data_IF_789020879222
#
_entry.id   IF_789020879222
#
_cell.length_a   1.000
_cell.length_b   1.000
_cell.length_c   1.000
_cell.angle_alpha   90.00
_cell.angle_beta   90.00
_cell.angle_gamma   90.00
#
_symmetry.space_group_name_H-M   'P 1'
#
loop_
_entity.id
_entity.type
_entity.pdbx_description
1 polymer ?
#
# COMPACT_ATOMS: atom_id res chain seq x y z
N UNK A 1 24.99 -75.28 -14.44
CA UNK A 1 24.38 -75.41 -15.67
C UNK A 1 24.59 -74.57 -16.67
N UNK A 2 25.67 -75.14 -17.57
CA UNK A 2 25.70 -74.41 -19.33
C UNK A 2 25.63 -73.10 -19.02
N UNK A 3 26.73 -72.01 -19.22
CA UNK A 3 27.52 -72.13 -19.89
C UNK A 3 27.39 -71.89 -21.71
N UNK A 4 27.77 -70.43 -21.91
CA UNK A 4 28.20 -70.44 -24.03
C UNK A 4 29.49 -69.09 -23.50
N UNK A 5 30.18 -69.19 -23.57
CA UNK A 5 31.39 -68.96 -25.15
C UNK A 5 30.73 -67.93 -26.05
N UNK A 6 31.58 -66.86 -26.66
CA UNK A 6 33.30 -67.21 -26.66
C UNK A 6 33.34 -65.79 -27.54
N UNK A 7 34.75 -64.70 -27.58
CA UNK A 7 36.17 -65.04 -27.45
C UNK A 7 36.23 -63.34 -27.44
N UNK A 8 37.57 -63.01 -27.47
CA UNK A 8 38.90 -63.39 -27.90
C UNK A 8 39.84 -61.90 -27.87
N UNK A 9 40.88 -62.12 -27.82
CA UNK A 9 42.10 -62.81 -27.00
C UNK A 9 43.20 -61.79 -26.98
N UNK A 10 44.42 -62.59 -26.63
CA UNK A 10 45.75 -61.86 -26.68
C UNK A 10 46.90 -62.02 -26.85
N UNK A 11 48.09 -60.82 -27.16
CA UNK A 11 49.19 -61.33 -27.23
C UNK A 11 50.38 -60.55 -26.74
N UNK A 12 51.52 -61.29 -26.80
CA UNK A 12 52.74 -60.56 -25.96
C UNK A 12 54.01 -60.86 -26.08
N UNK A 13 54.67 -60.45 -25.80
CA UNK A 13 56.83 -60.82 -25.82
C UNK A 13 57.18 -59.11 -26.50
N UNK A 14 58.43 -58.82 -27.22
CA UNK A 14 59.66 -59.30 -26.05
C UNK A 14 60.81 -58.18 -25.85
N UNK A 15 61.73 -58.04 -25.22
CA UNK A 15 62.32 -56.91 -24.51
C UNK A 15 63.77 -57.33 -25.38
N UNK A 16 64.46 -55.66 -25.09
CA UNK A 16 66.31 -55.63 -24.74
C UNK A 16 66.18 -54.47 -24.27
N UNK A 17 66.92 -54.07 -23.32
CA UNK A 17 68.67 -54.15 -23.09
C UNK A 17 68.77 -52.65 -24.13
N UNK A 18 69.64 -51.56 -23.09
CA UNK A 18 71.47 -51.69 -23.37
C UNK A 18 71.68 -50.16 -22.61
N UNK A 19 72.82 -50.17 -21.90
CA UNK A 19 73.78 -49.31 -21.26
C UNK A 19 73.16 -48.18 -21.00
N UNK A 20 73.62 -47.24 -19.86
CA UNK A 20 75.07 -47.58 -19.43
C UNK A 20 75.18 -46.43 -18.07
N UNK A 21 76.22 -46.92 -17.62
CA UNK A 21 77.22 -46.30 -15.99
C UNK A 21 76.30 -45.10 -15.87
N UNK A 22 76.81 -44.95 -14.35
CA UNK A 22 77.33 -44.02 -13.40
C UNK A 22 77.28 -42.53 -13.13
N UNK A 23 76.82 -41.81 -12.03
CA UNK A 23 77.00 -40.62 -11.74
C UNK A 23 76.84 -40.36 -10.42
N UNK A 24 77.28 -39.68 -9.32
CA UNK A 24 77.53 -39.68 -8.31
C UNK A 24 76.24 -38.67 -7.61
N UNK A 25 76.19 -38.48 -6.22
CA UNK A 25 75.29 -37.95 -5.03
C UNK A 25 74.55 -36.75 -5.47
N UNK A 26 73.37 -36.12 -4.95
CA UNK A 26 72.88 -35.17 -5.10
C UNK A 26 71.82 -35.25 -4.45
N UNK A 27 71.75 -34.94 -2.90
CA UNK A 27 70.82 -34.83 -1.80
C UNK A 27 69.61 -33.95 -2.04
N UNK A 28 68.51 -33.47 -1.80
CA UNK A 28 67.93 -32.31 -2.66
C UNK A 28 67.59 -31.64 -1.79
N UNK A 29 68.50 -30.14 -1.92
CA UNK A 29 69.05 -29.04 -1.18
C UNK A 29 67.58 -28.89 -0.36
N UNK A 30 67.74 -28.44 1.23
CA UNK A 30 66.15 -27.97 1.69
C UNK A 30 65.64 -26.87 1.45
N UNK A 31 66.53 -25.55 0.80
CA UNK A 31 66.22 -24.62 0.60
C UNK A 31 65.10 -24.27 -0.98
N UNK A 32 65.24 -25.45 -1.50
CA UNK A 32 64.10 -25.17 -2.85
C UNK A 32 62.32 -25.78 -2.80
N UNK A 33 62.05 -26.26 -1.54
CA UNK A 33 60.87 -26.80 -0.90
C UNK A 33 60.44 -25.16 -0.03
N UNK A 34 61.30 -25.09 0.57
CA UNK A 34 61.23 -24.01 1.35
C UNK A 34 60.45 -22.46 0.65
N UNK A 35 60.92 -22.45 -0.46
CA UNK A 35 60.38 -21.21 -1.73
C UNK A 35 59.10 -21.44 -1.99
N UNK A 36 58.88 -22.50 -2.50
CA UNK A 36 57.79 -23.10 -3.14
C UNK A 36 56.68 -22.94 -1.98
N UNK A 37 57.14 -23.48 -1.08
CA UNK A 37 56.05 -23.54 0.58
C UNK A 37 55.91 -21.65 0.70
N UNK A 38 56.54 -21.11 0.83
CA UNK A 38 56.56 -19.58 1.34
C UNK A 38 55.69 -18.79 0.14
N UNK A 39 56.11 -19.18 -1.40
CA UNK A 39 55.08 -18.31 -2.54
C UNK A 39 53.37 -18.75 -2.11
N UNK A 40 53.11 -20.09 -2.09
CA UNK A 40 52.25 -20.66 -2.07
C UNK A 40 51.21 -19.97 -0.74
N UNK A 41 52.33 -20.28 0.39
CA UNK A 41 51.46 -19.17 1.74
C UNK A 41 51.67 -17.72 1.56
N UNK A 42 52.10 -16.88 0.40
CA UNK A 42 51.89 -15.50 0.18
C UNK A 42 50.93 -15.60 -0.77
N UNK A 43 50.59 -16.34 -1.67
CA UNK A 43 49.25 -16.38 -2.56
C UNK A 43 48.02 -16.23 -1.71
N UNK A 44 48.07 -17.66 -0.99
CA UNK A 44 47.17 -17.84 -0.37
C UNK A 44 46.85 -16.84 1.00
N UNK A 45 47.62 -15.65 1.30
CA UNK A 45 47.70 -14.70 2.61
C UNK A 45 46.66 -13.71 1.31
N UNK A 46 47.30 -13.43 -0.06
CA UNK A 46 46.91 -12.79 -0.63
C UNK A 46 45.61 -12.79 -0.94
N UNK A 47 45.00 -13.89 -1.42
CA UNK A 47 43.79 -14.47 -1.71
C UNK A 47 42.39 -14.41 -0.30
N UNK A 48 43.07 -14.03 0.79
CA UNK A 48 42.84 -13.98 2.35
C UNK A 48 42.06 -12.72 2.03
N UNK A 49 43.12 -11.67 2.40
CA UNK A 49 43.68 -10.24 1.98
C UNK A 49 42.39 -9.63 0.82
N UNK A 50 42.50 -10.00 -0.23
CA UNK A 50 41.53 -10.14 -1.52
C UNK A 50 40.24 -9.86 -1.18
N UNK A 51 40.05 -10.87 -0.34
CA UNK A 51 38.39 -11.51 0.21
C UNK A 51 37.78 -10.60 1.82
N UNK A 52 38.89 -10.07 2.23
CA UNK A 52 38.91 -9.47 3.57
C UNK A 52 38.40 -8.18 2.96
N UNK A 53 39.26 -7.53 1.67
CA UNK A 53 38.43 -6.01 0.52
C UNK A 53 36.98 -5.88 0.26
N UNK A 54 36.71 -7.61 -0.37
CA UNK A 54 35.98 -7.34 -0.80
C UNK A 54 34.34 -7.29 -0.07
N UNK A 55 34.68 -8.29 1.23
CA UNK A 55 33.88 -8.27 2.60
C UNK A 55 33.86 -6.74 3.04
N UNK A 56 34.59 -5.83 3.17
CA UNK A 56 34.87 -4.54 3.65
C UNK A 56 34.41 -3.57 2.76
N UNK A 57 34.38 -3.74 1.22
CA UNK A 57 33.62 -2.92 0.17
C UNK A 57 32.38 -3.27 0.95
N UNK A 58 31.82 -4.37 0.58
CA UNK A 58 30.03 -4.47 0.84
C UNK A 58 29.94 -4.51 1.80
N UNK A 59 30.41 -4.62 3.29
CA UNK A 59 29.75 -4.01 4.10
C UNK A 59 29.85 -2.23 4.31
N UNK A 60 30.63 -1.39 3.53
CA UNK A 60 30.60 0.00 4.00
C UNK A 60 29.49 -0.10 2.46
N UNK A 61 29.46 -0.52 1.47
CA UNK A 61 28.29 -0.50 1.00
C UNK A 61 26.57 -0.42 1.27
N UNK A 62 26.86 -1.41 2.21
CA UNK A 62 25.63 -1.56 3.40
C UNK A 62 25.25 -0.76 4.15
N UNK A 63 26.65 -0.20 4.46
CA UNK A 63 26.45 0.89 5.54
C UNK A 63 26.00 2.27 5.12
N UNK A 64 26.63 2.58 4.01
CA UNK A 64 26.03 3.59 3.54
C UNK A 64 24.38 3.77 2.79
N UNK A 65 24.03 2.73 2.52
CA UNK A 65 23.01 2.23 2.00
C UNK A 65 22.00 2.58 3.34
N UNK A 66 22.12 2.21 4.43
CA UNK A 66 21.21 2.46 5.74
C UNK A 66 21.37 3.77 6.28
N UNK A 67 22.47 4.83 6.16
CA UNK A 67 22.57 5.76 6.44
C UNK A 67 21.75 6.80 5.12
N UNK A 68 21.54 6.47 4.30
CA UNK A 68 21.05 7.45 3.13
C UNK A 68 20.02 6.27 3.56
N UNK A 69 19.03 5.46 3.85
CA UNK A 69 17.69 4.96 4.13
C UNK A 69 17.62 6.15 5.53
N UNK A 70 18.00 6.04 6.15
CA UNK A 70 17.89 6.68 7.49
C UNK A 70 17.87 8.36 7.64
N UNK A 71 18.59 8.58 6.81
CA UNK A 71 18.28 10.32 6.42
C UNK A 71 17.05 10.67 5.87
N UNK A 72 16.46 9.79 4.50
CA UNK A 72 15.43 9.69 4.00
C UNK A 72 14.23 9.68 4.78
N UNK A 73 14.23 8.49 5.38
CA UNK A 73 12.77 8.44 6.72
C UNK A 73 12.80 9.88 7.38
N UNK A 74 14.19 10.28 8.22
CA UNK A 74 14.82 11.04 9.18
C UNK A 74 13.92 12.68 8.34
N UNK A 75 14.47 12.86 7.06
CA UNK A 75 14.06 13.80 6.41
C UNK A 75 12.79 13.94 5.86
N UNK A 76 11.77 12.64 5.99
CA UNK A 76 10.45 12.74 5.85
C UNK A 76 9.91 12.49 7.23
N UNK A 77 10.09 12.03 7.93
CA UNK A 77 9.50 12.39 9.44
C UNK A 77 9.50 13.41 9.85
N UNK A 78 10.54 14.56 9.39
CA UNK A 78 10.95 16.02 10.07
C UNK A 78 9.32 16.65 9.11
N UNK A 79 9.48 16.46 7.79
CA UNK A 79 8.37 17.21 7.04
C UNK A 79 7.26 16.88 7.63
N UNK A 80 6.45 15.69 7.66
CA UNK A 80 5.49 15.35 8.45
C UNK A 80 5.21 15.88 9.81
N UNK A 81 6.04 15.81 10.54
CA UNK A 81 6.02 16.35 12.32
C UNK A 81 5.99 17.72 11.67
N UNK A 82 5.73 18.35 11.14
CA UNK A 82 5.85 20.25 11.12
C UNK A 82 4.34 20.32 10.77
N UNK A 83 3.19 19.45 10.38
CA UNK A 83 1.94 19.60 9.79
C UNK A 83 1.02 19.32 11.00
N UNK A 84 1.33 17.97 11.58
CA UNK A 84 0.60 16.80 12.70
C UNK A 84 0.25 17.83 13.79
N UNK A 85 -0.52 19.44 14.35
CA UNK A 85 -1.11 19.56 15.40
C UNK A 85 -2.60 19.56 15.94
N UNK A 86 -2.49 19.11 17.09
CA UNK A 86 -4.39 19.06 16.80
C UNK A 86 -5.20 20.20 17.11
N UNK A 87 -5.80 20.78 16.09
CA UNK A 87 -6.52 21.66 16.62
C UNK A 87 -7.57 21.45 17.20
N UNK A 88 -7.83 22.89 17.53
CA UNK A 88 -8.92 22.69 18.87
C UNK A 88 -10.51 23.55 17.94
N UNK A 89 -11.58 22.69 18.59
CA UNK A 89 -12.85 23.00 17.89
C UNK A 89 -13.37 24.47 18.23
N UNK A 90 -13.15 25.18 17.03
CA UNK A 90 -14.04 26.41 16.93
C UNK A 90 -12.90 27.82 15.83
N UNK A 91 -12.61 26.54 14.72
CA UNK A 91 -12.06 27.30 13.32
C UNK A 91 -13.13 27.68 12.71
N UNK A 92 -12.84 29.05 11.74
CA UNK A 92 -13.55 29.30 10.40
C UNK A 92 -12.90 28.59 9.39
N UNK A 93 -13.31 27.84 8.52
CA UNK A 93 -12.39 27.07 7.77
C UNK A 93 -11.88 28.00 6.40
N UNK A 94 -10.62 27.90 6.96
CA UNK A 94 -9.79 29.06 6.09
C UNK A 94 -9.96 28.57 4.39
N UNK A 95 -9.72 27.43 4.16
CA UNK A 95 -9.55 26.74 3.10
C UNK A 95 -11.18 26.28 2.72
N UNK A 96 -11.71 26.47 1.20
CA UNK A 96 -12.68 26.17 0.56
C UNK A 96 -12.57 25.35 -0.30
N UNK A 97 -13.00 24.25 -0.88
CA UNK A 97 -12.77 23.62 -1.73
C UNK A 97 -13.81 23.78 -3.02
N UNK A 98 -13.53 22.78 -4.36
CA UNK A 98 -13.95 22.92 -5.56
C UNK A 98 -13.68 21.13 -6.23
N UNK A 99 -14.64 20.73 -6.63
CA UNK A 99 -14.26 19.46 -7.81
C UNK A 99 -14.38 20.12 -9.04
N UNK A 100 -13.97 19.25 -9.76
CA UNK A 100 -13.37 19.81 -11.19
C UNK A 100 -14.24 18.94 -12.15
N UNK A 101 -15.52 18.70 -12.39
CA UNK A 101 -16.13 17.85 -13.54
C UNK A 101 -15.82 17.24 -14.62
N UNK A 102 -16.02 16.80 -15.05
CA UNK A 102 -15.54 16.30 -16.81
C UNK A 102 -14.70 15.29 -17.01
N UNK A 103 -14.18 14.33 -16.58
CA UNK A 103 -13.42 13.37 -15.99
C UNK A 103 -13.72 12.37 -15.98
N UNK A 104 -14.60 11.87 -15.09
CA UNK A 104 -15.30 10.64 -15.12
C UNK A 104 -16.63 10.82 -14.63
N UNK A 105 -17.53 9.46 -15.35
CA UNK A 105 -19.05 9.36 -15.37
C UNK A 105 -19.77 9.87 -13.77
N UNK A 106 -18.77 9.68 -12.65
CA UNK A 106 -19.47 10.42 -11.29
C UNK A 106 -19.77 11.51 -11.23
N UNK A 107 -19.01 12.44 -12.12
CA UNK A 107 -19.78 14.24 -12.19
C UNK A 107 -20.52 14.82 -12.34
N UNK A 108 -21.49 13.87 -12.91
CA UNK A 108 -22.84 14.26 -13.42
C UNK A 108 -23.97 13.99 -12.44
N UNK A 109 -24.83 14.74 -12.47
CA UNK A 109 -25.76 15.39 -11.83
C UNK A 109 -26.89 14.41 -12.21
N UNK A 110 -26.90 13.43 -13.36
CA UNK A 110 -27.42 12.08 -13.74
C UNK A 110 -26.40 10.59 -13.73
N UNK A 111 -25.45 10.46 -13.03
CA UNK A 111 -24.50 9.54 -12.00
C UNK A 111 -25.81 8.50 -12.03
N UNK A 112 -25.38 7.42 -11.87
CA UNK A 112 -26.28 6.66 -11.03
C UNK A 112 -25.70 5.55 -10.90
N UNK A 113 -25.64 5.19 -9.17
CA UNK A 113 -24.73 4.33 -8.63
C UNK A 113 -24.89 2.64 -9.42
N UNK A 114 -26.39 2.33 -9.82
CA UNK A 114 -26.60 1.01 -9.65
C UNK A 114 -26.25 0.89 -11.42
N UNK A 115 -26.30 2.09 -12.22
CA UNK A 115 -25.95 1.61 -13.64
C UNK A 115 -24.31 1.76 -13.59
N UNK A 116 -23.76 2.52 -13.20
CA UNK A 116 -21.82 2.74 -12.62
C UNK A 116 -21.69 1.69 -12.06
N UNK A 117 -22.04 0.89 -11.39
CA UNK A 117 -21.44 -0.05 -10.60
C UNK A 117 -20.03 0.23 -9.63
N UNK A 118 -19.62 -0.86 -8.83
CA UNK A 118 -18.74 -0.54 -7.76
C UNK A 118 -17.32 -0.25 -8.70
N UNK A 119 -16.91 -0.79 -9.77
CA UNK A 119 -15.86 -0.77 -10.18
C UNK A 119 -15.69 -0.37 -11.67
N UNK A 120 -16.37 0.40 -12.22
CA UNK A 120 -16.60 0.72 -13.45
C UNK A 120 -15.74 0.88 -14.53
N UNK A 121 -15.22 0.78 -15.63
CA UNK A 121 -14.07 0.63 -16.22
C UNK A 121 -13.14 1.40 -16.52
N UNK A 122 -12.31 1.76 -16.30
CA UNK A 122 -10.72 2.67 -16.20
C UNK A 122 -11.41 4.24 -14.99
N UNK A 123 -12.08 2.96 -14.16
CA UNK A 123 -12.82 3.67 -12.61
C UNK A 123 -13.38 4.82 -12.99
N UNK A 124 -14.64 4.69 -14.01
CA UNK A 124 -15.27 5.85 -15.17
C UNK A 124 -14.71 6.75 -15.46
N UNK A 125 -13.61 6.85 -15.76
CA UNK A 125 -12.87 7.96 -16.75
C UNK A 125 -13.68 8.06 -18.33
N UNK A 126 -13.80 9.10 -18.68
CA UNK A 126 -15.03 9.11 -19.89
C UNK A 126 -14.04 9.54 -21.06
N UNK A 127 -12.43 9.80 -20.98
CA UNK A 127 -11.33 9.76 -22.36
C UNK A 127 -12.00 8.69 -23.28
N UNK A 128 -11.87 8.35 -23.98
CA UNK A 128 -12.37 7.19 -25.15
C UNK A 128 -10.87 7.18 -26.00
N UNK A 129 -9.83 7.84 -25.87
CA UNK A 129 -8.85 8.09 -26.68
C UNK A 129 -7.39 6.99 -26.20
N UNK A 130 -7.00 6.00 -26.97
CA UNK A 130 -6.24 4.98 -26.81
C UNK A 130 -5.48 4.77 -25.64
N UNK A 131 -4.59 6.33 -25.55
CA UNK A 131 -4.04 6.88 -24.45
C UNK A 131 -4.90 7.72 -22.89
N UNK A 132 -6.17 6.94 -22.98
CA UNK A 132 -6.84 7.97 -22.05
C UNK A 132 -6.04 8.42 -20.83
N UNK A 133 -5.37 7.39 -19.69
CA UNK A 133 -4.35 8.03 -18.50
C UNK A 133 -3.11 8.73 -18.50
N UNK A 134 -3.10 8.90 -19.76
CA UNK A 134 -1.75 9.71 -20.50
C UNK A 134 -2.22 10.67 -20.90
N UNK A 135 -3.32 10.87 -21.48
CA UNK A 135 -4.23 12.21 -21.45
C UNK A 135 -4.55 12.84 -20.13
N UNK A 136 -5.18 12.10 -19.35
CA UNK A 136 -5.83 12.47 -18.13
C UNK A 136 -4.55 13.21 -17.44
N UNK A 137 -3.65 12.42 -17.18
CA UNK A 137 -2.63 13.17 -16.39
C UNK A 137 -1.87 14.49 -16.90
N UNK A 138 -1.50 14.48 -18.38
CA UNK A 138 -1.53 15.60 -18.85
C UNK A 138 -2.49 16.64 -18.79
N UNK A 139 -3.41 16.32 -18.57
CA UNK A 139 -4.27 17.36 -18.17
C UNK A 139 -4.28 18.17 -16.70
N UNK A 140 -4.02 17.19 -15.85
CA UNK A 140 -3.89 17.24 -14.03
C UNK A 140 -2.42 18.16 -14.21
N UNK A 141 -1.41 17.81 -14.38
CA UNK A 141 -0.28 18.64 -14.74
C UNK A 141 -0.08 20.10 -15.55
N UNK A 142 -0.91 20.22 -16.50
CA UNK A 142 -1.55 21.00 -17.26
C UNK A 142 -2.73 22.23 -16.20
N UNK A 143 -2.69 21.46 -15.35
CA UNK A 143 -3.62 22.49 -14.59
C UNK A 143 -2.67 22.94 -13.24
N UNK A 144 -2.29 22.27 -12.56
CA UNK A 144 -1.06 22.20 -11.91
C UNK A 144 0.12 23.31 -12.14
N UNK A 145 0.43 23.14 -13.43
CA UNK A 145 1.14 24.40 -14.13
C UNK A 145 0.76 25.49 -14.54
N UNK A 146 -0.33 25.88 -14.37
CA UNK A 146 -1.01 27.14 -14.81
C UNK A 146 -1.69 27.68 -13.43
N UNK A 147 -1.83 26.90 -12.12
CA UNK A 147 -1.79 27.65 -10.82
C UNK A 147 -1.00 28.77 -10.75
N UNK A 148 -1.34 29.21 -9.24
CA UNK A 148 -0.49 30.13 -8.28
C UNK A 148 -0.07 29.08 -7.19
N UNK A 149 0.46 29.75 -6.35
CA UNK A 149 1.28 28.76 -5.41
C UNK A 149 0.56 28.34 -4.59
N UNK A 150 -0.66 28.80 -4.67
CA UNK A 150 -2.09 28.18 -3.66
C UNK A 150 -3.15 27.60 -3.69
N UNK A 151 -2.91 27.09 -5.16
CA UNK A 151 -3.88 26.10 -5.74
C UNK A 151 -3.36 25.06 -6.07
N UNK A 152 -3.58 24.04 -5.53
CA UNK A 152 -3.06 22.52 -6.06
C UNK A 152 -4.03 21.51 -6.42
N UNK A 153 -4.25 21.00 -7.91
CA UNK A 153 -5.00 19.93 -8.08
C UNK A 153 -4.94 18.60 -7.38
N UNK A 154 -6.05 18.24 -6.55
CA UNK A 154 -5.08 16.20 -6.28
C UNK A 154 -6.44 15.83 -6.90
N UNK A 155 -6.19 14.38 -7.03
CA UNK A 155 -6.84 13.71 -7.83
C UNK A 155 -6.52 12.51 -6.40
N UNK A 156 -8.05 12.24 -5.65
CA UNK A 156 -8.96 11.41 -4.95
C UNK A 156 -9.05 10.00 -5.52
N UNK A 157 -8.66 9.12 -5.29
CA UNK A 157 -8.81 7.14 -5.29
C UNK A 157 -10.44 6.89 -4.13
N UNK A 158 -11.06 7.17 -4.01
CA UNK A 158 -12.48 7.24 -2.78
C UNK A 158 -12.73 5.87 -3.07
N UNK A 159 -11.80 5.03 -2.32
CA UNK A 159 -12.75 3.25 -2.22
C UNK A 159 -13.26 3.57 -0.63
N UNK A 160 -14.96 2.73 -0.79
CA UNK A 160 -15.66 2.30 -0.29
C UNK A 160 -15.23 1.12 0.32
N UNK A 161 -14.87 0.17 1.97
CA UNK A 161 -14.67 -0.87 2.14
C UNK A 161 -15.64 -1.98 1.33
N UNK A 162 -15.41 -3.07 1.11
CA UNK A 162 -16.02 -3.88 0.96
C UNK A 162 -17.01 -4.38 2.00
N UNK A 163 -17.71 -5.55 1.52
CA UNK A 163 -18.92 -5.74 2.41
C UNK A 163 -18.56 -6.28 3.65
N UNK A 164 -18.64 -6.06 5.03
CA UNK A 164 -18.49 -6.35 5.96
C UNK A 164 -19.98 -7.19 6.84
N UNK A 165 -19.79 -7.63 7.87
CA UNK A 165 -20.70 -8.86 8.69
C UNK A 165 -21.53 -7.85 8.92
N UNK A 166 -21.76 -6.75 9.48
CA UNK A 166 -22.57 -5.72 9.78
C UNK A 166 -23.30 -5.28 8.79
N UNK A 167 -22.83 -5.35 7.36
CA UNK A 167 -23.48 -4.89 6.36
C UNK A 167 -24.99 -5.97 5.94
N UNK A 168 -24.35 -7.12 6.37
CA UNK A 168 -25.38 -8.75 6.48
C UNK A 168 -26.08 -8.34 7.19
N UNK A 169 -25.68 -8.10 8.46
CA UNK A 169 -26.81 -7.64 9.56
C UNK A 169 -27.55 -6.72 9.03
N UNK A 170 -27.08 -5.14 8.86
CA UNK A 170 -28.37 -4.34 8.42
C UNK A 170 -29.30 -4.59 7.40
N UNK A 171 -28.56 -5.19 6.21
CA UNK A 171 -29.33 -5.78 5.28
C UNK A 171 -30.74 -6.94 6.05
N UNK A 172 -30.15 -7.85 6.89
CA UNK A 172 -31.62 -9.08 7.18
C UNK A 172 -31.95 -8.33 7.96
N UNK A 173 -31.94 -7.00 9.39
CA UNK A 173 -32.84 -7.35 9.95
C UNK A 173 -33.45 -5.44 9.64
N UNK A 174 -32.79 -4.68 8.43
CA UNK A 174 -33.35 -3.54 8.57
C UNK A 174 -32.80 -2.45 9.17
N UNK A 175 -32.65 -1.39 8.79
CA UNK A 175 -32.44 0.04 9.61
C UNK A 175 -32.81 0.35 10.80
N UNK A 176 -33.94 0.04 10.97
CA UNK A 176 -34.52 0.53 12.10
C UNK A 176 -34.43 -0.58 13.29
N UNK A 177 -34.33 -1.96 13.31
CA UNK A 177 -34.46 -2.80 13.94
C UNK A 177 -32.71 -3.38 14.38
N UNK A 178 -32.22 -2.97 13.51
CA UNK A 178 -30.58 -2.62 13.47
C UNK A 178 -30.30 -1.70 13.97
N UNK A 179 -30.57 -0.42 14.25
CA UNK A 179 -30.14 0.62 14.91
C UNK A 179 -30.95 0.52 16.60
N UNK A 180 -31.84 0.32 16.55
CA UNK A 180 -32.54 -0.17 17.76
C UNK A 180 -31.84 -1.26 18.89
N UNK A 181 -31.15 -2.28 18.36
CA UNK A 181 -31.14 -3.49 18.93
C UNK A 181 -30.04 -3.83 18.31
N UNK A 182 -29.65 -4.40 16.72
CA UNK A 182 -28.69 -5.75 16.58
C UNK A 182 -27.40 -4.71 16.38
N UNK A 183 -27.22 -3.86 15.45
CA UNK A 183 -26.04 -2.90 15.62
C UNK A 183 -25.63 -3.03 17.23
N UNK A 184 -26.34 -3.03 18.19
CA UNK A 184 -25.50 -2.44 19.55
C UNK A 184 -25.22 -3.94 19.92
N UNK A 185 -25.32 -5.09 19.34
CA UNK A 185 -24.77 -6.36 19.89
C UNK A 185 -23.27 -6.60 18.78
N UNK A 186 -22.62 -8.18 19.35
CA UNK A 186 -21.81 -8.39 18.54
C UNK A 186 -21.63 -9.33 17.34
N UNK A 187 -22.96 -9.50 17.61
CA UNK A 187 -23.55 -10.65 16.64
C UNK A 187 -25.00 -11.26 16.80
N UNK A 188 -25.72 -11.91 16.10
CA UNK A 188 -27.03 -12.65 16.40
C UNK A 188 -26.35 -14.24 16.86
N UNK A 189 -25.39 -14.78 16.79
CA UNK A 189 -24.86 -16.50 17.19
C UNK A 189 -24.54 -17.39 15.67
N UNK A 190 -25.35 -16.66 14.76
CA UNK A 190 -24.17 -17.53 13.23
C UNK A 190 -23.89 -16.42 12.91
N UNK A 191 -23.49 -15.25 13.03
CA UNK A 191 -22.59 -14.27 12.03
C UNK A 191 -22.00 -13.43 13.74
N UNK A 192 -20.70 -13.07 12.94
CA UNK A 192 -20.24 -11.95 14.32
C UNK A 192 -19.94 -10.85 13.55
N UNK A 193 -20.06 -9.47 14.08
CA UNK A 193 -20.39 -8.27 13.30
C UNK A 193 -19.44 -7.08 14.54
N UNK A 194 -19.03 -7.32 15.32
CA UNK A 194 -18.48 -6.61 16.36
C UNK A 194 -17.55 -7.37 17.41
N UNK A 195 -16.37 -6.63 17.66
CA UNK A 195 -16.19 -5.45 18.16
C UNK A 195 -15.64 -5.21 16.30
N UNK A 196 -15.12 -4.00 15.84
CA UNK A 196 -14.69 -3.94 14.40
C UNK A 196 -15.03 -4.92 13.26
N UNK A 197 -16.09 -5.10 12.62
CA UNK A 197 -16.99 -5.55 11.68
C UNK A 197 -16.03 -6.02 10.18
N UNK A 198 -14.98 -7.71 10.55
CA UNK A 198 -14.44 -7.73 9.95
C UNK A 198 -15.03 -8.19 8.49
N UNK A 199 -14.41 -8.63 7.11
CA UNK A 199 -15.39 -8.45 5.98
C UNK A 199 -15.34 -9.94 5.71
N UNK A 200 -16.87 -10.41 4.90
CA UNK A 200 -17.43 -11.21 4.27
C UNK A 200 -16.45 -11.94 3.15
N UNK A 201 -16.47 -12.91 2.94
CA UNK A 201 -16.09 -13.73 1.24
C UNK A 201 -16.40 -12.56 0.56
N UNK A 202 -17.52 -12.19 0.29
CA UNK A 202 -18.43 -10.90 -0.62
C UNK A 202 -17.71 -9.91 -0.68
N UNK A 203 -17.26 -9.59 0.67
CA UNK A 203 -16.01 -7.92 0.46
C UNK A 203 -14.91 -8.27 0.43
N UNK A 204 -14.39 -9.47 0.11
CA UNK A 204 -12.67 -9.91 0.02
C UNK A 204 -12.94 -10.17 -2.20
N UNK A 205 -14.39 -10.77 -2.64
CA UNK A 205 -14.17 -10.59 -3.89
C UNK A 205 -14.67 -9.40 -4.07
N UNK A 206 -14.90 -8.45 -3.68
CA UNK A 206 -14.97 -6.95 -3.97
C UNK A 206 -13.76 -6.18 -3.90
N UNK A 207 -12.40 -6.31 -3.37
CA UNK A 207 -11.77 -5.46 -2.91
C UNK A 207 -10.91 -6.04 -4.31
N UNK A 208 -10.68 -7.59 -4.18
CA UNK A 208 -10.03 -8.11 -5.29
C UNK A 208 -10.00 -7.62 -6.38
N UNK A 209 -11.70 -7.34 -6.96
CA UNK A 209 -12.36 -6.63 -8.41
C UNK A 209 -11.47 -5.59 -8.14
N UNK A 210 -11.42 -4.34 -7.62
CA UNK A 210 -10.90 -3.22 -7.69
C UNK A 210 -9.29 -3.41 -7.71
N UNK A 211 -9.00 -4.44 -7.01
CA UNK A 211 -7.32 -4.82 -7.41
C UNK A 211 -7.12 -5.29 -8.77
N UNK A 212 -8.42 -6.31 -9.47
CA UNK A 212 -8.27 -6.59 -10.73
C UNK A 212 -8.16 -5.13 -11.78
N UNK A 213 -9.24 -4.32 -11.47
CA UNK A 213 -9.16 -3.21 -12.14
C UNK A 213 -8.13 -2.30 -12.35
N UNK A 214 -7.50 -1.96 -10.80
CA UNK A 214 -5.89 -1.03 -11.00
C UNK A 214 -5.07 -2.35 -12.03
N UNK A 215 -4.91 -3.82 -11.78
CA UNK A 215 -3.90 -4.33 -12.53
C UNK A 215 -3.93 -4.63 -13.92
N UNK A 216 -5.43 -4.10 -14.37
CA UNK A 216 -5.84 -3.96 -15.95
C UNK A 216 -5.29 -2.58 -16.56
N UNK A 217 -5.41 -1.43 -15.42
CA UNK A 217 -5.46 -0.45 -15.97
C UNK A 217 -4.08 0.46 -15.69
N UNK A 218 -2.92 -0.25 -15.28
CA UNK A 218 -1.37 0.19 -15.28
C UNK A 218 -0.73 -0.83 -16.38
N UNK A 219 -1.45 -1.19 -17.43
CA UNK A 219 -0.90 -1.34 -18.73
C UNK A 219 -1.33 -0.73 -20.07
N UNK A 220 -2.87 -0.59 -19.55
CA UNK A 220 -3.97 -0.09 -20.64
C UNK A 220 -4.11 1.76 -20.61
N UNK A 221 -4.49 2.04 -21.52
CA UNK A 221 -4.36 3.85 -21.52
C UNK A 221 -3.13 4.40 -21.52
N UNK A 222 -1.77 4.04 -21.86
CA UNK A 222 -0.96 4.35 -21.85
C UNK A 222 -0.41 4.58 -20.17
N UNK A 223 -1.29 3.56 -19.29
CA UNK A 223 -1.04 3.67 -17.89
C UNK A 223 -1.73 4.58 -16.66
N UNK A 224 -2.19 4.18 -15.80
CA UNK A 224 -2.90 4.79 -15.11
C UNK A 224 -1.86 5.37 -14.15
N UNK A 225 -1.71 6.88 -13.65
CA UNK A 225 -1.01 7.50 -12.80
C UNK A 225 -1.70 6.91 -11.46
N UNK A 226 -0.30 6.19 -10.74
CA UNK A 226 -0.83 5.45 -9.52
C UNK A 226 -0.81 6.97 -8.24
N UNK A 227 -1.17 6.19 -6.87
CA UNK A 227 -1.11 7.16 -5.96
C UNK A 227 0.28 7.36 -5.70
N UNK A 228 0.74 7.81 -4.79
CA UNK A 228 1.82 8.09 -4.25
C UNK A 228 1.69 8.52 -2.93
N UNK A 229 0.73 9.37 -2.22
CA UNK A 229 0.19 9.05 -0.90
C UNK A 229 -1.08 8.55 -0.73
N UNK A 230 -1.16 7.94 0.68
CA UNK A 230 -2.08 6.48 0.68
C UNK A 230 -2.25 6.74 2.53
N UNK A 231 -3.66 6.67 2.19
CA UNK A 231 -4.57 7.48 3.79
C UNK A 231 -5.66 5.96 3.70
N UNK A 232 -6.10 5.41 5.33
CA UNK A 232 -6.54 4.45 5.34
C UNK A 232 -7.15 4.59 6.87
N UNK A 233 -8.32 4.12 6.80
CA UNK A 233 -9.29 4.17 8.00
C UNK A 233 -8.70 2.76 8.82
N UNK A 234 -8.91 3.30 10.41
CA UNK A 234 -8.40 2.57 11.20
C UNK A 234 -9.34 1.49 11.96
N UNK A 235 -10.54 0.94 10.96
CA UNK A 235 -11.64 -0.50 11.21
C UNK A 235 -10.71 -1.42 10.52
N UNK A 236 -11.03 -2.47 11.15
CA UNK A 236 -10.30 -4.03 10.26
C UNK A 236 -11.40 -3.98 8.70
N UNK A 237 -12.44 -3.55 7.96
CA UNK A 237 -12.86 -3.63 7.21
C UNK A 237 -12.03 -3.28 5.94
N UNK A 238 -12.04 -1.79 6.81
CA UNK A 238 -11.03 -0.59 5.09
C UNK A 238 -9.73 -0.92 5.24
N UNK A 239 -9.13 -1.90 6.28
CA UNK A 239 -7.55 -1.70 6.37
C UNK A 239 -7.35 -3.54 5.39
N UNK A 240 -8.01 -4.59 5.49
CA UNK A 240 -8.09 -5.28 4.54
C UNK A 240 -8.63 -4.98 3.42
N UNK A 241 -9.43 -4.00 3.03
CA UNK A 241 -9.96 -4.14 1.89
C UNK A 241 -8.74 -3.17 0.88
N UNK A 242 -7.89 -2.23 1.90
CA UNK A 242 -6.63 -1.77 1.54
C UNK A 242 -6.12 -2.55 0.92
N UNK A 243 -5.71 -3.46 2.06
CA UNK A 243 -4.58 -4.65 1.59
C UNK A 243 -4.55 -5.69 0.44
N UNK A 244 -5.77 -5.99 0.13
CA UNK A 244 -6.71 -6.39 -1.00
C UNK A 244 -6.21 -5.95 -2.31
N UNK A 245 -6.53 -4.47 -2.34
CA UNK A 245 -6.95 -3.51 -3.47
C UNK A 245 -5.91 -3.37 -4.10
N UNK A 246 -4.30 -3.09 -2.85
CA UNK A 246 -3.22 -2.27 -3.46
C UNK A 246 -2.30 -3.23 -3.85
N UNK A 247 -2.01 -4.67 -3.13
CA UNK A 247 -0.87 -5.82 -3.38
C UNK A 247 -0.40 -5.82 -4.85
N UNK A 248 0.74 -5.56 -4.17
CA UNK A 248 1.30 -5.51 -6.23
C UNK A 248 0.99 -4.58 -6.89
N UNK A 249 -0.07 -3.77 -6.49
CA UNK A 249 0.17 -2.65 -7.19
C UNK A 249 1.11 -1.38 -7.59
N UNK A 250 1.30 -1.19 -6.52
CA UNK A 250 2.58 0.14 -5.85
C UNK A 250 3.66 -1.38 -5.10
N UNK A 251 5.00 -0.53 -4.90
CA UNK A 251 5.78 -1.75 -3.99
C UNK A 251 5.46 -0.93 -2.42
N UNK A 252 5.20 -1.95 -1.91
CA UNK A 252 5.47 -2.05 -0.25
C UNK A 252 4.28 -0.93 -0.07
N UNK A 253 3.47 -0.55 -0.18
CA UNK A 253 2.66 0.37 0.28
C UNK A 253 2.66 0.65 1.44
N UNK A 254 3.53 1.66 2.41
CA UNK A 254 2.65 2.52 3.61
C UNK A 254 1.65 3.22 3.72
N UNK A 255 0.73 2.67 4.07
CA UNK A 255 -0.52 3.88 4.12
C UNK A 255 -0.44 4.31 5.70
N UNK A 256 -0.87 5.46 5.64
CA UNK A 256 -1.00 6.60 7.00
C UNK A 256 -2.75 6.25 7.27
N UNK A 257 -2.91 5.67 8.70
CA UNK A 257 -3.92 5.59 9.48
C UNK A 257 -4.29 6.54 9.97
N UNK A 258 -5.27 7.43 9.58
CA UNK A 258 -5.84 8.28 10.20
C UNK A 258 -7.29 7.89 11.17
N UNK A 259 -7.29 8.14 12.40
CA UNK A 259 -8.06 8.07 13.01
C UNK A 259 -10.07 8.80 12.70
N UNK A 260 -9.23 10.29 12.01
CA UNK A 260 -11.04 10.84 11.63
C UNK A 260 -11.40 10.55 10.21
N UNK A 261 -10.55 9.14 9.82
CA UNK A 261 -11.20 7.88 8.39
C UNK A 261 -11.96 6.93 8.96
N UNK A 262 -12.91 7.26 9.94
CA UNK A 262 -13.42 5.85 10.72
C UNK A 262 -14.94 5.85 10.47
N UNK A 263 -15.53 5.14 10.15
CA UNK A 263 -17.03 5.23 10.01
C UNK A 263 -17.99 5.93 11.80
N UNK A 264 -18.61 6.27 11.43
CA UNK A 264 -19.29 7.24 12.54
C UNK A 264 -19.37 6.36 13.54
N UNK A 265 -18.62 6.85 14.76
CA UNK A 265 -18.53 6.15 16.22
C UNK A 265 -19.66 6.51 17.06
N UNK A 266 -19.38 5.20 17.67
CA UNK A 266 -20.96 5.05 19.20
C UNK A 266 -21.90 4.41 18.50
N UNK A 267 -22.65 3.89 19.40
CA UNK A 267 -24.03 2.43 19.38
C UNK A 267 -23.75 1.47 18.50
N UNK A 268 -23.21 1.19 17.32
CA UNK A 268 -22.79 -0.03 16.59
C UNK A 268 -21.43 -0.19 16.79
N UNK A 269 -21.83 -1.54 17.26
CA UNK A 269 -20.23 -2.79 17.71
C UNK A 269 -19.29 -2.81 16.51
N UNK A 270 -20.30 -2.71 15.50
CA UNK A 270 -19.14 -2.68 14.23
C UNK A 270 -17.88 -1.58 14.16
N UNK A 271 -18.14 -0.50 14.64
CA UNK A 271 -17.56 0.86 14.57
C UNK A 271 -16.50 0.87 15.86
N UNK A 272 -16.81 0.30 16.91
CA UNK A 272 -15.78 -0.34 17.87
C UNK A 272 -14.47 -0.37 17.44
N UNK A 273 -13.46 0.24 17.13
CA UNK A 273 -11.94 0.05 16.57
C UNK A 273 -11.27 -1.05 18.04
N UNK A 274 -10.06 -1.64 16.79
CA UNK A 274 -9.38 -2.48 17.97
C UNK A 274 -8.31 -1.63 18.31
N UNK A 275 -7.31 -2.03 19.26
CA UNK A 275 -6.18 -0.70 20.22
C UNK A 275 -5.17 -0.81 18.68
N UNK A 276 -4.32 0.28 18.79
CA UNK A 276 -3.31 0.42 18.01
C UNK A 276 -2.22 -0.59 18.20
N UNK A 277 -1.93 -1.64 19.15
CA UNK A 277 -0.88 -2.52 19.18
C UNK A 277 -1.75 -3.95 18.69
N UNK A 278 -2.76 -4.41 18.55
CA UNK A 278 -3.49 -5.02 17.50
C UNK A 278 -3.43 -4.67 16.41
N UNK A 279 -3.56 -3.82 16.12
CA UNK A 279 -3.60 -3.55 14.69
C UNK A 279 -2.08 -3.07 14.02
N UNK A 280 -1.24 -2.83 14.95
CA UNK A 280 0.46 -2.92 14.31
C UNK A 280 0.62 -4.37 14.05
N UNK A 281 -0.02 -5.72 15.17
CA UNK A 281 0.34 -7.10 14.59
C UNK A 281 -0.20 -7.18 13.55
N UNK A 282 -1.33 -6.87 12.98
CA UNK A 282 -1.79 -7.46 11.68
C UNK A 282 -1.71 -6.67 10.79
N UNK A 283 -1.61 -5.35 10.57
CA UNK A 283 -0.35 -4.41 9.55
C UNK A 283 0.84 -3.66 9.67
N UNK A 284 1.43 -4.53 9.87
CA UNK A 284 2.80 -4.02 10.11
C UNK A 284 3.83 -3.32 9.49
N UNK A 285 3.45 -2.80 8.20
CA UNK A 285 3.38 -2.15 7.50
C UNK A 285 3.00 -0.61 7.13
N UNK A 286 1.69 -0.69 8.21
CA UNK A 286 0.68 0.30 8.14
C UNK A 286 1.55 1.27 9.01
N UNK A 287 1.73 2.42 8.67
CA UNK A 287 1.77 3.73 9.59
C UNK A 287 0.67 4.80 9.99
N UNK A 288 0.96 5.32 11.48
CA UNK A 288 -0.23 5.70 12.58
C UNK A 288 -0.13 7.60 11.95
N UNK A 289 -0.89 8.42 12.61
CA UNK A 289 -0.99 9.50 12.49
C UNK A 289 -0.06 10.05 14.21
N UNK A 290 0.26 11.04 13.96
CA UNK A 290 1.21 11.61 14.91
C UNK A 290 -0.18 11.66 16.30
N UNK A 291 -0.17 11.09 17.71
CA UNK A 291 -0.92 11.25 18.42
C UNK A 291 -2.35 10.56 18.54
N UNK A 292 -2.60 9.32 17.34
CA UNK A 292 -3.02 8.40 17.45
C UNK A 292 -2.70 7.76 18.86
N UNK A 293 -4.31 7.26 19.49
CA UNK A 293 -4.53 6.57 20.58
C UNK A 293 -4.31 4.90 20.91
N UNK A 294 -3.98 4.72 22.13
CA UNK A 294 -4.10 3.11 22.21
C UNK A 294 -5.20 2.55 22.26
N UNK A 295 -6.02 2.97 22.89
CA UNK A 295 -7.57 2.33 23.04
C UNK A 295 -8.39 3.48 22.33
N UNK A 296 -9.61 3.00 21.90
CA UNK A 296 -10.63 3.57 21.08
C UNK A 296 -11.27 4.59 22.15
N UNK A 297 -10.93 5.61 22.29
CA UNK A 297 -11.21 7.02 22.96
C UNK A 297 -12.68 7.40 22.83
N UNK A 298 -12.99 7.36 21.40
CA UNK A 298 -14.13 7.95 20.71
C UNK A 298 -15.36 7.22 20.86
N UNK A 299 -15.21 5.56 20.78
CA UNK A 299 -16.74 5.06 20.80
C UNK A 299 -17.71 5.48 21.74
N UNK A 300 -18.53 5.55 22.30
CA UNK A 300 -19.50 5.84 23.38
C UNK A 300 -20.93 4.64 22.77
N UNK A 301 -20.96 3.91 23.89
CA UNK A 301 -21.83 3.10 23.73
C UNK A 301 -23.59 3.13 23.55
N UNK A 302 -23.92 4.33 23.94
CA UNK A 302 -25.20 5.12 24.39
C UNK A 302 -25.11 6.13 23.48
N UNK A 303 -24.23 6.92 22.75
CA UNK A 303 -24.38 8.21 21.85
C UNK A 303 -23.86 7.90 20.67
N UNK A 304 -24.25 8.36 19.14
CA UNK A 304 -23.93 8.18 17.75
C UNK A 304 -23.56 9.45 17.43
N UNK A 305 -22.37 9.58 16.74
CA UNK A 305 -21.60 10.61 16.15
C UNK A 305 -22.56 11.01 14.90
N UNK A 306 -22.99 12.29 14.92
CA UNK A 306 -23.60 12.91 13.87
C UNK A 306 -23.25 12.83 12.57
N UNK A 307 -23.91 13.06 11.62
CA UNK A 307 -23.21 13.98 10.09
C UNK A 307 -22.49 15.00 9.91
N UNK A 308 -23.05 15.96 10.89
CA UNK A 308 -22.66 16.90 10.77
C UNK A 308 -21.15 16.99 11.54
N UNK A 309 -20.67 16.07 12.23
CA UNK A 309 -19.69 15.75 12.81
C UNK A 309 -19.07 15.36 12.47
N UNK A 310 -19.43 14.33 11.49
CA UNK A 310 -18.61 13.48 10.40
C UNK A 310 -18.30 14.07 9.26
N UNK A 311 -18.77 15.03 8.80
CA UNK A 311 -18.29 16.45 8.08
C UNK A 311 -16.92 17.17 8.64
N UNK A 312 -17.81 17.28 9.84
CA UNK A 312 -16.51 18.60 10.22
C UNK A 312 -14.93 17.76 10.50
N UNK A 313 -14.96 16.21 11.11
CA UNK A 313 -13.64 15.72 11.46
C UNK A 313 -13.20 15.19 9.91
N UNK A 314 -13.86 15.15 8.86
CA UNK A 314 -13.15 15.02 7.51
C UNK A 314 -12.46 15.80 6.78
N UNK A 315 -13.19 16.91 7.03
CA UNK A 315 -12.56 18.32 6.50
C UNK A 315 -11.45 18.65 7.51
N UNK A 316 -11.34 18.52 8.89
CA UNK A 316 -10.25 18.31 9.66
C UNK A 316 -9.03 17.20 9.03
N UNK A 317 -9.20 16.34 8.04
CA UNK A 317 -8.26 15.32 6.90
C UNK A 317 -8.18 16.10 5.96
N UNK A 318 -9.04 16.32 5.00
CA UNK A 318 -9.00 17.03 4.00
C UNK A 318 -8.05 18.22 3.64
N UNK A 319 -8.09 19.01 5.10
CA UNK A 319 -7.20 20.40 5.05
C UNK A 319 -5.91 19.98 5.01
N UNK A 320 -5.74 18.92 5.31
CA UNK A 320 -4.13 18.02 5.77
C UNK A 320 -3.67 17.67 4.72
N UNK A 321 -4.33 16.38 4.10
CA UNK A 321 -4.18 15.39 2.76
C UNK A 321 -4.04 16.74 1.35
N UNK A 322 -5.12 17.61 1.27
CA UNK A 322 -5.16 18.30 -0.05
C UNK A 322 -4.10 19.52 -0.13
N UNK A 323 -2.85 19.45 1.05
CA UNK A 323 -2.45 20.58 1.01
C UNK A 323 -0.85 20.38 1.10
N UNK A 324 -0.83 18.85 0.84
CA UNK A 324 1.03 18.34 0.65
C UNK A 324 0.79 17.86 -0.84
N UNK A 325 2.44 17.98 -0.72
CA UNK A 325 3.28 17.93 -2.49
C UNK A 325 2.46 16.97 -3.39
N UNK A 326 2.20 15.72 -3.20
CA UNK A 326 1.44 14.87 -3.65
C UNK A 326 0.21 15.12 -4.79
N UNK A 327 -0.08 14.44 -6.05
CA UNK A 327 -1.08 15.02 -6.46
C UNK A 327 -1.92 13.99 -6.88
N UNK A 328 -1.23 12.92 -6.63
CA UNK A 328 -2.48 11.29 -7.03
C UNK A 328 -2.61 10.70 -5.18
N UNK A 329 -3.79 10.70 -5.13
CA UNK A 329 -4.47 10.45 -3.17
C UNK A 329 -4.91 8.92 -2.96
N UNK A 330 -4.35 8.18 -2.54
CA UNK A 330 -5.78 6.56 -2.43
C UNK A 330 -6.08 7.23 -1.01
N UNK A 331 -7.84 6.57 -0.67
CA UNK A 331 -8.59 7.19 0.23
C UNK A 331 -9.16 5.95 0.55
N UNK A 332 -8.93 4.62 1.73
CA UNK A 332 -9.91 3.47 1.73
C UNK A 332 -10.70 4.05 3.31
N UNK A 333 -12.20 4.09 3.41
CA UNK A 333 -12.73 3.92 4.26
C UNK A 333 -14.05 3.71 3.70
N UNK A 334 -15.01 4.14 4.28
CA UNK A 334 -16.67 4.53 4.43
C UNK A 334 -17.33 5.17 3.68
N UNK A 335 -18.68 4.29 3.23
CA UNK A 335 -19.37 5.46 2.81
C UNK A 335 -19.97 7.26 3.41
N UNK A 336 -20.02 7.18 5.13
CA UNK A 336 -19.76 8.63 5.24
C UNK A 336 -18.50 9.34 4.92
N UNK A 337 -17.69 8.86 4.97
CA UNK A 337 -16.05 9.46 4.54
C UNK A 337 -16.49 9.70 3.13
N UNK A 338 -16.69 8.61 2.42
CA UNK A 338 -16.52 9.48 0.59
C UNK A 338 -17.88 10.54 0.55
N UNK A 339 -18.92 10.52 1.27
CA UNK A 339 -20.10 11.35 0.95
C UNK A 339 -19.85 12.71 1.33
N UNK A 340 -19.32 12.51 2.73
CA UNK A 340 -18.48 14.06 3.26
C UNK A 340 -17.58 14.11 2.48
N UNK A 341 -16.95 13.55 1.53
CA UNK A 341 -15.71 14.39 1.12
C UNK A 341 -16.41 14.56 -0.16
N UNK A 342 -17.35 14.09 -0.94
CA UNK A 342 -18.09 15.08 -1.92
C UNK A 342 -18.54 16.17 -1.37
N UNK A 343 -19.23 16.18 -0.56
CA UNK A 343 -19.69 17.25 0.06
C UNK A 343 -19.03 18.45 0.59
N UNK A 344 -17.55 18.39 0.97
CA UNK A 344 -16.40 19.34 1.28
C UNK A 344 -15.78 19.80 -0.26
N UNK A 345 -15.88 19.04 -1.16
CA UNK A 345 -14.93 19.44 -2.07
C UNK A 345 -16.61 19.98 -3.59
N UNK A 346 -17.89 19.72 -3.09
CA UNK A 346 -18.46 20.37 -3.63
C UNK A 346 -19.21 19.25 -5.31
N UNK A 347 -18.36 18.03 -4.71
CA UNK A 347 -18.55 17.11 -5.99
C UNK A 347 -20.22 17.12 -5.84
N UNK A 348 -20.39 16.18 -7.18
CA UNK A 348 -21.65 15.73 -7.28
C UNK A 348 -22.28 14.60 -5.96
N UNK A 349 -23.42 14.34 -5.30
CA UNK A 349 -23.87 13.20 -4.60
C UNK A 349 -23.67 12.08 -5.47
N UNK A 350 -22.91 10.95 -4.66
CA UNK A 350 -23.19 9.63 -5.89
C UNK A 350 -22.16 8.76 -4.47
N UNK A 351 -23.45 7.82 -4.46
CA UNK A 351 -23.00 6.52 -3.45
C UNK A 351 -21.85 5.76 -4.22
N UNK A 352 -21.22 5.83 -3.11
CA UNK A 352 -20.35 4.67 -4.02
C UNK A 352 -20.15 3.31 -3.32
N UNK A 353 -20.62 2.09 -4.03
CA UNK A 353 -21.46 0.81 -3.68
C UNK A 353 -20.38 0.45 -2.98
N UNK A 354 -20.72 -0.88 -2.46
CA UNK A 354 -19.87 -1.45 -1.16
C UNK A 354 -18.98 -2.06 -1.92
N UNK A 355 -17.06 -1.84 -1.39
CA UNK A 355 -16.35 -2.35 -2.18
C UNK A 355 -16.14 -2.09 -3.63
N UNK A 356 -16.35 -0.67 -3.91
CA UNK A 356 -15.83 0.26 -5.31
C UNK A 356 -15.00 1.46 -4.89
N UNK A 357 -14.82 1.87 -6.12
CA UNK A 357 -13.88 3.24 -5.54
C UNK A 357 -14.58 4.17 -7.08
N UNK A 358 -14.93 5.38 -5.98
CA UNK A 358 -14.96 6.43 -7.70
C UNK A 358 -13.56 7.33 -7.21
N UNK A 359 -13.35 8.02 -8.37
CA UNK A 359 -12.39 9.56 -8.67
C UNK A 359 -12.89 10.77 -8.51
N UNK A 360 -12.52 11.54 -7.07
CA UNK A 360 -12.88 13.16 -7.35
C UNK A 360 -11.39 13.80 -8.31
N UNK A 361 -11.27 14.96 -8.46
CA UNK A 361 -10.55 15.84 -8.80
C UNK A 361 -10.76 17.49 -8.35
N UNK A 362 -10.28 17.37 -7.13
CA UNK A 362 -10.67 18.73 -6.68
C UNK A 362 -9.31 19.22 -6.18
N UNK A 363 -9.82 20.61 -6.05
CA UNK A 363 -8.71 21.95 -5.53
C UNK A 363 -9.32 23.16 -4.62
N UNK A 364 -8.10 23.68 -3.68
CA UNK A 364 -8.68 24.66 -2.74
C UNK A 364 -9.47 25.56 -4.45
N UNK A 365 -10.31 26.29 -3.65
CA UNK A 365 -11.37 26.91 -4.38
C UNK A 365 -11.11 28.89 -4.01
N UNK A 366 -10.26 29.30 -5.18
CA UNK A 366 -9.60 30.24 -5.20
C UNK A 366 -10.87 31.67 -5.14
N UNK A 367 -12.18 31.41 -4.96
CA UNK A 367 -13.16 32.25 -5.13
C UNK A 367 -13.57 33.10 -3.73
N UNK A 368 -12.74 33.14 -2.63
CA UNK A 368 -12.69 33.88 -1.02
C UNK A 368 -11.40 33.97 -0.27
#
# INVERSE_FOLDING_TARGET
MDQDVKSMGATSSNPREKHEALGEDSLPQPVQQRNVLQEKQKGLFYRFYLRLCEVAIVLSIVLSAISIFSEREESSLQRLRGHFSCSKAGQDYKITYIAIPGFFKQDKSSADPDKIGPAPDRFGLIDHHKHYWTNFDKKIQKLNKKSDSDTSYKVLFLGRHGEGFHNVGMDYYGQDEWDRKWGRKNGNGTITWGPDAQLTDRGVAQAERVHSLWQKELTRGGGIPLPTAFFVSPLIRALHTFQITFAGIVDDPEPLIIENLRDSYGLRTADLRHNKTWIREQYPTYRFEDGFTEQDELWMKDERETDEHTEKRVRGVLDKILTIEDTYLAIVAHSKVVEATFNITKHQDFDVPTGGMAVDVSAPNPSR
#
